data_IF_312662875260
#
_entry.id   IF_312662875260
#
_cell.length_a   1.000
_cell.length_b   1.000
_cell.length_c   1.000
_cell.angle_alpha   90.00
_cell.angle_beta   90.00
_cell.angle_gamma   90.00
#
_symmetry.space_group_name_H-M   'P 1'
#
loop_
_entity.id
_entity.type
_entity.pdbx_description
1 polymer ?
#
# COMPACT_ATOMS: atom_id res chain seq x y z
N UNK A 1 12.70 2.01 -13.55
CA UNK A 1 14.09 2.11 -13.76
C UNK A 1 14.62 1.79 -12.93
N UNK A 2 15.83 1.06 -13.53
CA UNK A 2 17.00 0.14 -12.10
C UNK A 2 17.84 1.20 -10.74
N UNK A 3 17.71 2.04 -11.16
CA UNK A 3 17.79 3.33 -10.00
C UNK A 3 16.73 3.68 -9.41
N UNK A 4 15.66 3.54 -9.50
CA UNK A 4 14.75 4.01 -8.70
C UNK A 4 14.52 2.54 -7.58
N UNK A 5 13.72 2.95 -6.72
CA UNK A 5 13.64 1.40 -5.33
C UNK A 5 11.98 2.40 -5.26
N UNK A 6 11.13 1.58 -5.43
CA UNK A 6 9.62 1.80 -4.96
C UNK A 6 9.20 0.99 -4.30
N UNK A 7 8.36 1.51 -2.95
CA UNK A 7 7.68 0.79 -1.81
C UNK A 7 6.44 1.67 -1.95
N UNK A 8 4.93 0.92 -1.85
CA UNK A 8 4.21 0.75 -1.48
C UNK A 8 3.48 0.75 -0.12
N UNK A 9 3.24 1.27 0.28
CA UNK A 9 2.49 2.07 1.57
C UNK A 9 0.83 2.04 1.74
N UNK A 10 0.44 1.62 2.75
CA UNK A 10 -1.14 1.28 2.61
C UNK A 10 -1.62 2.85 3.27
N UNK A 11 -2.68 3.46 2.94
CA UNK A 11 -3.16 4.21 3.00
C UNK A 11 -4.73 4.28 4.41
N UNK A 12 -4.50 4.84 5.74
CA UNK A 12 -5.29 4.24 6.42
C UNK A 12 -6.72 5.72 7.04
N UNK A 13 -7.42 6.03 5.85
CA UNK A 13 -8.09 7.16 5.99
C UNK A 13 -9.67 6.79 7.21
N UNK A 14 -9.95 5.51 7.48
CA UNK A 14 -11.08 5.04 7.82
C UNK A 14 -10.59 4.10 8.53
N UNK A 15 -11.64 3.43 9.77
CA UNK A 15 -10.65 2.60 11.07
C UNK A 15 -10.59 1.41 10.38
N UNK A 16 -11.83 0.80 9.63
CA UNK A 16 -11.67 -0.31 9.08
C UNK A 16 -10.52 -0.31 8.01
N UNK A 17 -10.10 0.68 7.11
CA UNK A 17 -9.09 0.54 6.37
C UNK A 17 -7.74 -0.17 6.98
N UNK A 18 -7.47 0.15 8.67
CA UNK A 18 -6.08 -0.34 9.08
C UNK A 18 -6.64 -1.88 9.29
N UNK A 19 -7.65 -2.88 9.10
CA UNK A 19 -7.54 -4.15 8.69
C UNK A 19 -7.02 -4.49 7.47
N UNK A 20 -7.45 -3.87 6.14
CA UNK A 20 -6.85 -3.89 5.17
C UNK A 20 -5.47 -3.56 4.76
N UNK A 21 -5.17 -2.66 5.48
CA UNK A 21 -3.53 -2.53 5.26
C UNK A 21 -2.40 -3.55 6.33
N UNK A 22 -3.31 -3.61 7.62
CA UNK A 22 -2.68 -5.08 8.13
C UNK A 22 -2.38 -6.22 6.90
N UNK A 23 -3.69 -6.45 6.00
CA UNK A 23 -3.97 -7.29 5.38
C UNK A 23 -2.40 -7.55 4.00
N UNK A 24 -2.11 -6.35 3.68
CA UNK A 24 -0.82 -6.08 2.59
C UNK A 24 0.32 -6.53 3.72
N UNK A 25 0.35 -5.99 4.77
CA UNK A 25 1.82 -6.49 5.19
C UNK A 25 2.00 -7.40 5.95
N UNK A 26 0.78 -8.26 5.64
CA UNK A 26 0.54 -9.66 6.16
C UNK A 26 1.22 -10.30 4.83
N UNK A 27 0.64 -10.20 3.83
CA UNK A 27 1.17 -10.80 2.02
C UNK A 27 2.80 -10.23 2.10
N UNK A 28 2.57 -9.12 2.60
CA UNK A 28 4.34 -8.56 2.18
C UNK A 28 5.52 -9.76 3.15
N UNK A 29 4.83 -10.00 4.60
CA UNK A 29 5.62 -10.00 5.62
C UNK A 29 5.66 -12.10 4.61
N UNK A 30 4.91 -12.83 4.07
CA UNK A 30 4.65 -13.74 3.53
C UNK A 30 5.41 -13.96 2.27
N UNK A 31 5.68 -12.53 1.55
CA UNK A 31 6.44 -12.67 0.60
C UNK A 31 5.75 -13.26 -1.02
N UNK A 32 4.44 -12.38 -0.49
CA UNK A 32 3.29 -12.83 -1.83
C UNK A 32 2.30 -11.65 -1.90
N UNK A 33 3.13 -10.13 -1.63
CA UNK A 33 1.77 -9.32 -1.56
C UNK A 33 2.06 -8.96 -3.47
N UNK A 34 3.10 -9.24 -4.25
CA UNK A 34 3.06 -9.13 -5.67
C UNK A 34 1.54 -9.33 -6.55
N UNK A 35 1.49 -11.22 -5.81
CA UNK A 35 0.58 -12.21 -6.56
C UNK A 35 -0.74 -11.90 -5.68
N UNK A 36 -1.27 -11.09 -4.82
CA UNK A 36 -1.97 -11.20 -3.88
C UNK A 36 -2.96 -10.12 -4.28
N UNK A 37 -1.95 -8.71 -4.05
CA UNK A 37 -2.21 -7.24 -4.42
C UNK A 37 -3.12 -7.17 -5.54
N UNK A 38 -3.26 -7.91 -6.41
CA UNK A 38 -4.48 -7.79 -7.46
C UNK A 38 -5.93 -8.96 -7.09
N UNK A 39 -5.36 -10.12 -6.33
CA UNK A 39 -6.37 -10.57 -5.70
C UNK A 39 -7.04 -9.64 -4.73
N UNK A 40 -6.37 -9.60 -4.07
CA UNK A 40 -7.31 -8.41 -2.92
C UNK A 40 -8.06 -7.22 -3.93
N UNK A 41 -7.48 -6.36 -4.36
CA UNK A 41 -8.47 -5.80 -5.13
C UNK A 41 -9.18 -6.30 -6.05
N UNK A 42 -9.47 -7.36 -6.60
CA UNK A 42 -10.69 -8.29 -7.01
C UNK A 42 -11.50 -8.61 -6.22
N UNK A 43 -11.06 -9.24 -5.03
CA UNK A 43 -12.14 -9.55 -4.11
C UNK A 43 -13.26 -8.23 -3.41
N UNK A 44 -12.32 -7.44 -2.94
CA UNK A 44 -12.70 -5.59 -2.73
C UNK A 44 -13.58 -5.37 -3.86
N UNK A 45 -13.05 -4.57 -4.94
CA UNK A 45 -14.25 -3.95 -6.08
C UNK A 45 -14.68 -4.53 -6.96
N UNK A 46 -14.48 -5.58 -7.29
CA UNK A 46 -15.26 -6.73 -8.20
C UNK A 46 -16.39 -7.52 -7.41
N UNK A 47 -15.74 -8.35 -6.74
CA UNK A 47 -16.68 -9.28 -5.99
C UNK A 47 -17.59 -8.47 -4.85
N UNK A 48 -17.03 -7.80 -4.21
CA UNK A 48 -17.73 -7.37 -2.85
C UNK A 48 -17.41 -7.23 -1.95
N UNK A 49 -16.15 -8.40 -1.85
CA UNK A 49 -16.22 -8.82 -0.71
C UNK A 49 -15.82 -8.04 0.46
N UNK A 50 -15.66 -8.01 2.07
CA UNK A 50 -15.64 -7.20 2.83
C UNK A 50 -14.14 -7.74 3.76
N UNK A 51 -13.01 -7.47 2.96
CA UNK A 51 -12.07 -8.01 3.67
C UNK A 51 -11.57 -7.22 5.05
N UNK A 52 -12.03 -6.47 5.51
CA UNK A 52 -12.01 -5.19 6.74
C UNK A 52 -12.67 -6.62 7.68
N UNK A 53 -13.45 -7.64 7.69
CA UNK A 53 -13.65 -8.83 8.57
C UNK A 53 -12.45 -9.50 8.77
N UNK A 54 -11.99 -9.62 10.06
CA UNK A 54 -10.85 -10.77 10.28
C UNK A 54 -11.24 -12.07 9.84
N UNK A 55 -12.27 -12.57 10.32
CA UNK A 55 -12.49 -14.26 9.35
C UNK A 55 -12.99 -14.27 7.82
N UNK A 56 -13.43 -13.13 7.53
CA UNK A 56 -13.34 -13.19 5.96
C UNK A 56 -12.23 -12.76 5.15
N UNK A 57 -10.76 -12.24 5.80
CA UNK A 57 -9.79 -11.82 5.69
C UNK A 57 -9.18 -13.40 5.48
N UNK A 58 -9.28 -14.29 6.74
CA UNK A 58 -8.21 -15.53 7.11
C UNK A 58 -9.15 -16.07 5.84
N UNK A 59 -10.42 -16.43 5.92
CA UNK A 59 -10.51 -17.23 4.27
C UNK A 59 -10.32 -17.08 3.07
N UNK A 60 -10.32 -15.65 2.71
CA UNK A 60 -9.31 -15.36 1.68
C UNK A 60 -8.02 -15.75 1.33
N UNK A 61 -7.22 -15.37 2.52
CA UNK A 61 -6.03 -16.17 2.52
C UNK A 61 -5.83 -17.86 2.11
N UNK A 62 -6.66 -17.95 2.52
CA UNK A 62 -6.56 -19.66 2.60
C UNK A 62 -7.04 -19.93 1.07
N UNK A 63 -8.50 -19.40 0.87
CA UNK A 63 -8.43 -20.02 -0.15
C UNK A 63 -7.39 -19.31 -1.61
N UNK A 64 -6.34 -18.27 -1.36
CA UNK A 64 -5.39 -18.16 -2.17
C UNK A 64 -4.56 -19.03 -2.22
N UNK A 65 -4.41 -21.09 -0.72
CA UNK A 65 -3.15 -20.86 -1.20
C UNK A 65 -2.19 -21.04 0.00
N UNK A 66 -2.92 -19.90 1.38
CA UNK A 66 -1.95 -19.80 2.31
C UNK A 66 -2.40 -21.51 3.41
N UNK A 67 -1.68 -21.85 3.93
CA UNK A 67 -1.64 -22.62 5.41
C UNK A 67 -2.30 -21.87 6.38
N UNK A 68 -3.08 -22.64 7.17
CA UNK A 68 -4.09 -21.83 8.11
C UNK A 68 -3.07 -21.12 9.29
N UNK A 69 -1.68 -21.95 9.94
CA UNK A 69 -1.20 -21.57 10.87
C UNK A 69 0.21 -20.67 10.24
N UNK A 70 0.25 -20.59 9.15
CA UNK A 70 0.92 -19.70 8.39
C UNK A 70 0.34 -18.26 8.48
N UNK A 71 -1.09 -17.92 8.25
CA UNK A 71 -1.45 -17.10 8.60
C UNK A 71 -1.92 -16.72 9.68
N UNK A 72 -2.58 -17.66 10.80
CA UNK A 72 -2.49 -17.37 12.31
C UNK A 72 -1.14 -17.16 13.01
N UNK A 73 -0.19 -17.65 12.57
CA UNK A 73 1.21 -17.26 12.98
C UNK A 73 1.59 -15.37 13.31
N UNK A 74 1.29 -15.07 12.08
CA UNK A 74 1.64 -13.92 11.66
C UNK A 74 0.53 -12.98 11.75
N UNK A 75 -0.77 -13.25 11.81
CA UNK A 75 -2.10 -12.41 11.94
C UNK A 75 -2.53 -12.08 13.54
N UNK A 76 -1.49 -13.29 14.13
CA UNK A 76 -2.05 -13.04 15.48
C UNK A 76 -1.26 -12.21 16.03
N UNK A 77 -0.07 -11.98 16.85
CA UNK A 77 0.53 -11.19 17.67
C UNK A 77 1.86 -11.06 16.68
N UNK A 78 1.49 -10.28 16.34
CA UNK A 78 3.17 -9.68 15.18
C UNK A 78 3.54 -8.21 15.35
N UNK A 79 4.45 -7.89 16.16
CA UNK A 79 4.98 -6.78 16.58
C UNK A 79 5.34 -6.12 15.33
N UNK A 80 6.59 -6.75 14.03
CA UNK A 80 6.55 -6.35 12.49
C UNK A 80 5.43 -5.92 12.07
N UNK A 81 4.45 -6.35 12.17
CA UNK A 81 3.13 -5.89 11.37
C UNK A 81 2.96 -4.33 12.20
N UNK A 82 2.97 -4.31 13.65
CA UNK A 82 2.05 -2.83 13.95
C UNK A 82 3.42 -2.19 14.33
N UNK A 83 4.14 -2.55 13.90
CA UNK A 83 5.64 -1.25 13.51
C UNK A 83 5.60 -0.83 12.04
N UNK A 84 4.90 -1.84 11.15
CA UNK A 84 4.55 -1.55 9.97
C UNK A 84 3.22 -0.40 9.62
N UNK A 85 2.62 -0.70 10.81
CA UNK A 85 1.33 -0.02 10.35
C UNK A 85 1.41 1.72 11.08
N UNK A 86 2.33 1.67 12.21
CA UNK A 86 2.89 2.82 12.67
C UNK A 86 3.57 3.46 11.75
N UNK A 87 4.19 3.00 11.02
CA UNK A 87 5.27 4.01 10.06
C UNK A 87 4.22 4.09 8.89
N UNK A 88 3.40 3.14 8.29
CA UNK A 88 2.03 3.92 7.50
C UNK A 88 1.71 5.38 8.11
N UNK A 89 1.10 5.26 9.43
CA UNK A 89 0.20 6.21 10.01
C UNK A 89 1.81 7.89 10.27
N UNK A 90 2.57 7.67 10.38
CA UNK A 90 3.65 8.28 10.69
C UNK A 90 3.97 9.25 9.32
N UNK A 91 3.96 8.20 8.16
CA UNK A 91 4.19 8.92 6.79
C UNK A 91 3.29 9.87 6.38
N UNK A 92 1.65 8.91 6.63
CA UNK A 92 0.90 9.84 6.23
C UNK A 92 0.81 11.40 6.88
N UNK A 93 0.95 11.54 8.15
CA UNK A 93 1.28 12.62 9.02
C UNK A 93 2.37 13.33 8.19
N UNK A 94 3.31 12.94 8.11
CA UNK A 94 5.08 13.59 7.83
C UNK A 94 4.55 14.61 6.76
N UNK A 95 3.95 13.94 5.09
CA UNK A 95 3.53 13.77 4.00
C UNK A 95 2.30 14.38 4.29
N UNK A 96 1.48 14.71 4.66
CA UNK A 96 0.31 15.54 4.81
C UNK A 96 -0.43 14.55 3.41
N UNK A 97 -0.07 13.77 3.54
CA UNK A 97 -1.57 12.50 2.30
C UNK A 97 -3.05 12.41 2.68
N UNK A 98 -3.34 13.23 1.59
CA UNK A 98 -4.97 13.70 1.11
C UNK A 98 -5.95 13.00 1.10
N UNK A 99 -4.87 12.31 -0.17
CA UNK A 99 -5.37 11.27 -1.12
C UNK A 99 -4.66 10.16 -2.20
N UNK A 100 -5.58 9.13 -2.39
CA UNK A 100 -4.40 7.94 -2.68
C UNK A 100 -5.34 8.18 -4.48
N UNK A 101 -3.85 7.61 -5.50
CA UNK A 101 -2.61 7.44 -5.12
C UNK A 101 -1.88 8.63 -4.59
N UNK A 102 -1.07 8.73 -4.25
CA UNK A 102 -0.13 9.78 -3.50
C UNK A 102 1.57 9.44 -3.87
N UNK A 103 2.09 9.94 -4.85
CA UNK A 103 3.52 9.41 -5.12
C UNK A 103 4.47 10.63 -4.29
N UNK A 104 5.62 10.16 -3.39
CA UNK A 104 6.42 10.95 -2.49
C UNK A 104 7.44 10.66 -3.00
N UNK A 105 8.62 11.34 -3.67
CA UNK A 105 9.36 11.11 -4.30
C UNK A 105 10.95 11.47 -3.58
N UNK A 106 11.68 10.68 -3.09
CA UNK A 106 13.07 11.32 -2.51
C UNK A 106 12.95 11.98 -1.01
N UNK A 107 11.82 11.68 -0.54
CA UNK A 107 11.10 12.65 0.09
C UNK A 107 10.83 13.41 0.54
N UNK A 108 11.24 14.27 -0.76
CA UNK A 108 11.02 15.59 -1.14
C UNK A 108 9.86 16.53 -1.95
N UNK A 109 9.54 15.86 -2.82
CA UNK A 109 8.44 15.91 -3.82
C UNK A 109 7.30 14.61 -3.68
N UNK A 110 6.48 15.37 -3.43
CA UNK A 110 4.57 14.85 -3.76
C UNK A 110 4.09 15.26 -4.88
N UNK A 111 3.27 14.17 -5.13
CA UNK A 111 2.34 14.60 -6.26
C UNK A 111 1.07 13.70 -6.21
N UNK A 112 0.06 13.80 -6.11
CA UNK A 112 -1.25 13.14 -6.30
C UNK A 112 -2.16 13.84 -7.23
N UNK A 113 -3.47 13.37 -7.83
CA UNK A 113 -4.41 13.66 -8.89
C UNK A 113 -4.99 14.67 -8.80
N UNK A 114 -4.88 15.43 -7.77
CA UNK A 114 -6.08 16.81 -7.77
C UNK A 114 -4.67 17.88 -8.12
N UNK A 115 -3.33 17.70 -7.79
CA UNK A 115 -2.41 18.32 -8.77
C UNK A 115 -2.25 18.47 -10.01
N UNK A 116 -3.00 17.44 -11.04
CA UNK A 116 -2.99 17.67 -11.91
C UNK A 116 -4.17 17.24 -12.82
N UNK A 117 -5.17 18.03 -12.35
CA UNK A 117 -6.86 18.13 -12.76
C UNK A 117 -7.02 16.88 -12.71
N UNK A 118 -6.69 15.56 -12.29
CA UNK A 118 -7.43 14.31 -12.40
C UNK A 118 -6.45 13.13 -13.57
N UNK A 119 -5.56 13.76 -14.43
CA UNK A 119 -5.19 12.97 -15.52
C UNK A 119 -4.20 12.17 -15.23
N UNK A 120 -4.42 10.97 -15.35
CA UNK A 120 -3.73 9.51 -14.95
C UNK A 120 -2.13 9.91 -15.64
N UNK A 121 -2.54 10.04 -17.06
CA UNK A 121 -0.93 9.98 -17.93
C UNK A 121 -0.13 11.27 -17.33
N UNK A 122 -0.66 12.64 -16.67
CA UNK A 122 -0.18 13.66 -16.53
C UNK A 122 0.36 13.29 -14.97
N UNK A 123 -0.47 12.74 -14.36
CA UNK A 123 0.50 12.36 -13.08
C UNK A 123 1.68 11.60 -13.04
N UNK A 124 1.33 10.35 -13.97
CA UNK A 124 2.72 10.19 -14.34
C UNK A 124 4.19 10.63 -15.12
N UNK A 125 3.62 11.59 -15.79
CA UNK A 125 4.73 12.48 -16.20
C UNK A 125 5.40 13.18 -15.26
N UNK A 126 4.57 13.56 -14.22
CA UNK A 126 5.25 14.54 -13.47
C UNK A 126 5.79 13.69 -12.67
N UNK A 127 5.26 12.48 -11.90
CA UNK A 127 6.43 11.66 -11.10
C UNK A 127 7.78 11.36 -11.98
N UNK A 128 7.66 11.00 -13.44
CA UNK A 128 9.02 10.55 -14.60
C UNK A 128 10.24 12.01 -14.31
N UNK A 129 9.20 13.33 -14.56
CA UNK A 129 10.28 14.65 -14.42
C UNK A 129 10.91 14.56 -12.89
N UNK A 130 10.18 14.52 -11.90
CA UNK A 130 10.74 14.41 -10.55
C UNK A 130 11.55 13.55 -10.34
N UNK A 131 11.68 11.96 -10.76
CA UNK A 131 12.22 11.41 -10.29
C UNK A 131 13.64 11.43 -11.50
N UNK A 132 13.73 12.29 -12.53
CA UNK A 132 14.58 12.61 -13.22
C UNK A 132 15.95 14.08 -12.55
N UNK A 133 14.74 14.75 -12.05
CA UNK A 133 15.00 15.66 -11.46
C UNK A 133 15.95 15.79 -10.29
N UNK A 134 15.31 14.63 -9.27
CA UNK A 134 16.18 13.88 -8.07
C UNK A 134 17.72 13.36 -8.71
N UNK A 135 17.57 12.68 -9.57
CA UNK A 135 18.69 12.50 -10.25
C UNK A 135 19.91 12.84 -11.08
N UNK A 136 19.14 14.00 -11.11
CA UNK A 136 20.41 15.05 -11.68
C UNK A 136 20.69 15.82 -10.68
N UNK A 137 20.60 15.46 -9.29
CA UNK A 137 20.91 16.48 -8.49
C UNK A 137 20.16 17.87 -8.15
N UNK A 138 19.25 18.70 -8.94
CA UNK A 138 18.54 19.51 -9.54
C UNK A 138 17.65 20.15 -8.09
N UNK A 139 17.55 21.22 -7.28
CA UNK A 139 16.95 21.92 -6.36
C UNK A 139 15.50 21.87 -6.95
#
# INVERSE_FOLDING_TARGET
PAYVKFERIPIIFQANWRSLARAYYIAQMLGVEKELTPAIFKAIHVEGQDLSNPKLQEEFFIKQGLKQHEFESIAGFSPGIDAQLLRSDTLMQKDKILAAPTLVIDNRFKVDPNMVGGDPIRFLQVADYLIEKVRKGDE
#
